data_IF_947703686236
#
_entry.id   IF_947703686236
#
_cell.length_a   1.000
_cell.length_b   1.000
_cell.length_c   1.000
_cell.angle_alpha   90.00
_cell.angle_beta   90.00
_cell.angle_gamma   90.00
#
_symmetry.space_group_name_H-M   'P 1'
#
loop_
_entity.id
_entity.type
_entity.pdbx_description
1 polymer ?
#
# COMPACT_ATOMS: atom_id res chain seq x y z
N UNK A 1 16.22 -26.98 -20.41
CA UNK A 1 15.47 -26.84 -19.35
C UNK A 1 14.06 -27.46 -19.19
N UNK A 2 13.73 -28.76 -19.10
CA UNK A 2 12.19 -29.76 -19.06
C UNK A 2 11.79 -29.42 -17.66
N UNK A 3 10.40 -29.05 -18.14
CA UNK A 3 9.61 -28.76 -17.25
C UNK A 3 7.98 -28.54 -17.43
N UNK A 4 7.52 -29.36 -18.43
CA UNK A 4 6.37 -30.01 -19.23
C UNK A 4 5.45 -31.12 -18.02
N UNK A 5 4.74 -31.20 -17.24
CA UNK A 5 4.20 -32.16 -16.33
C UNK A 5 2.92 -31.77 -17.13
N UNK A 6 2.09 -32.77 -17.65
CA UNK A 6 0.41 -32.70 -17.68
C UNK A 6 -0.57 -32.32 -17.22
N UNK A 7 -1.03 -31.23 -17.74
CA UNK A 7 -1.97 -30.30 -17.56
C UNK A 7 -1.95 -29.37 -16.58
N UNK A 8 -0.59 -28.64 -15.74
CA UNK A 8 -0.85 -27.73 -14.74
C UNK A 8 0.58 -26.29 -15.21
N UNK A 9 0.61 -25.88 -15.41
CA UNK A 9 1.36 -24.69 -15.52
C UNK A 9 2.16 -24.59 -14.05
N UNK A 10 3.32 -24.46 -14.04
CA UNK A 10 4.19 -24.72 -13.22
C UNK A 10 4.54 -23.35 -12.61
N UNK A 11 4.24 -21.91 -13.46
CA UNK A 11 4.40 -20.97 -12.80
C UNK A 11 2.57 -19.83 -13.03
N UNK A 12 2.14 -19.51 -12.50
CA UNK A 12 1.49 -18.75 -12.97
C UNK A 12 1.00 -17.30 -12.11
N UNK A 13 0.08 -16.52 -12.03
CA UNK A 13 -0.90 -15.64 -11.01
C UNK A 13 -0.94 -16.02 -9.85
N UNK A 14 -1.21 -15.19 -8.83
CA UNK A 14 -1.89 -15.26 -7.74
C UNK A 14 -2.94 -16.00 -7.58
N UNK A 15 -3.86 -15.60 -8.69
CA UNK A 15 -5.24 -16.29 -8.60
C UNK A 15 -5.01 -17.58 -9.19
N UNK A 16 -3.95 -18.23 -10.12
CA UNK A 16 -3.88 -19.26 -10.70
C UNK A 16 -3.09 -20.42 -10.19
N UNK A 17 -2.74 -19.64 -9.04
CA UNK A 17 -1.88 -20.57 -8.08
C UNK A 17 -2.59 -20.71 -6.70
N UNK A 18 -3.83 -19.66 -6.47
CA UNK A 18 -4.86 -20.25 -5.27
C UNK A 18 -5.86 -20.98 -5.67
N UNK A 19 -6.15 -20.98 -6.71
CA UNK A 19 -7.00 -22.06 -7.88
C UNK A 19 -6.30 -23.25 -8.40
N UNK A 20 -5.07 -23.81 -8.14
CA UNK A 20 -4.92 -24.66 -8.28
C UNK A 20 -4.32 -25.40 -9.58
N UNK A 21 -4.46 -24.35 -10.84
CA UNK A 21 -4.32 -23.92 -11.81
C UNK A 21 -2.47 -24.16 -12.17
N UNK A 22 -1.94 -23.10 -11.43
CA UNK A 22 -0.38 -23.32 -11.10
C UNK A 22 -0.11 -23.46 -9.47
N UNK A 23 1.40 -24.29 -10.00
CA UNK A 23 2.29 -24.81 -8.71
C UNK A 23 2.93 -23.32 -7.87
N UNK A 24 3.27 -22.55 -8.41
CA UNK A 24 3.39 -21.33 -7.81
C UNK A 24 3.69 -19.78 -8.92
N UNK A 25 4.12 -18.71 -8.33
CA UNK A 25 4.01 -17.53 -8.51
C UNK A 25 5.16 -16.88 -9.63
N UNK A 26 5.55 -16.21 -10.52
CA UNK A 26 6.85 -15.86 -11.43
C UNK A 26 7.54 -15.46 -10.57
N UNK A 27 7.64 -15.56 -9.34
CA UNK A 27 8.64 -14.49 -8.59
C UNK A 27 10.18 -15.04 -8.72
N UNK A 28 10.54 -15.68 -9.65
CA UNK A 28 11.67 -16.44 -9.54
C UNK A 28 11.91 -17.10 -8.46
N UNK A 29 12.86 -17.52 -7.90
CA UNK A 29 13.22 -18.45 -6.71
C UNK A 29 12.67 -18.06 -5.60
N UNK A 30 11.88 -16.58 -5.32
CA UNK A 30 10.69 -16.73 -4.20
C UNK A 30 9.58 -16.91 -4.75
N UNK A 31 9.02 -17.89 -5.66
CA UNK A 31 7.51 -18.04 -6.22
C UNK A 31 6.76 -18.44 -4.70
N UNK A 32 5.60 -17.86 -4.64
CA UNK A 32 4.23 -18.42 -3.29
C UNK A 32 4.01 -19.25 -4.10
N UNK A 33 3.96 -19.84 -3.25
CA UNK A 33 2.84 -21.39 -3.48
C UNK A 33 1.45 -21.13 -2.80
N UNK A 34 0.23 -21.86 -3.08
CA UNK A 34 -1.08 -21.71 -2.35
C UNK A 34 -1.35 -21.56 -1.09
N UNK A 35 -0.30 -22.26 0.04
CA UNK A 35 -0.28 -22.46 1.30
C UNK A 35 0.38 -20.80 1.81
N UNK A 36 0.99 -19.98 0.83
CA UNK A 36 1.38 -18.89 1.70
C UNK A 36 0.74 -17.98 0.89
N UNK A 37 -0.45 -17.92 0.08
CA UNK A 37 -1.93 -17.20 -0.12
C UNK A 37 -3.06 -17.38 0.84
N UNK A 38 -3.57 -15.93 0.59
CA UNK A 38 -5.10 -15.93 1.39
C UNK A 38 -5.76 -15.21 0.57
N UNK A 39 -7.04 -15.23 0.16
CA UNK A 39 -8.07 -14.15 0.27
C UNK A 39 -8.39 -12.84 1.50
N UNK A 40 -8.00 -11.68 1.00
CA UNK A 40 -8.35 -10.62 2.15
C UNK A 40 -9.79 -10.71 2.25
N UNK A 41 -10.66 -9.74 3.08
CA UNK A 41 -11.65 -9.59 2.96
C UNK A 41 -12.14 -8.35 1.41
N UNK A 42 -11.49 -8.22 0.84
CA UNK A 42 -11.38 -7.40 0.26
C UNK A 42 -11.44 -8.32 -1.09
N UNK A 43 -11.28 -9.43 -0.92
CA UNK A 43 -11.87 -10.13 -2.43
C UNK A 43 -10.02 -10.25 -3.35
N UNK A 44 -9.13 -9.84 -2.45
CA UNK A 44 -7.93 -10.08 -2.73
C UNK A 44 -6.92 -10.88 -2.96
N UNK A 45 -6.36 -11.65 -3.70
CA UNK A 45 -5.20 -12.58 -3.05
C UNK A 45 -4.18 -12.45 -2.91
N UNK A 46 -3.68 -12.41 -1.45
CA UNK A 46 -2.42 -11.70 -0.91
C UNK A 46 -1.58 -13.08 -0.30
N UNK A 47 -0.13 -12.20 0.08
CA UNK A 47 0.73 -13.06 0.70
C UNK A 47 0.38 -12.88 1.99
N UNK A 48 0.63 -14.19 2.79
CA UNK A 48 0.25 -14.04 3.96
C UNK A 48 1.37 -13.58 4.88
N UNK A 49 2.78 -13.62 4.61
CA UNK A 49 3.97 -13.28 5.32
C UNK A 49 3.66 -11.62 5.10
N UNK A 50 3.12 -11.18 4.40
CA UNK A 50 3.42 -9.84 4.36
C UNK A 50 2.08 -8.85 4.67
N UNK A 51 0.67 -9.95 4.91
CA UNK A 51 -0.33 -9.17 5.48
C UNK A 51 -0.25 -9.34 6.85
N UNK A 52 0.50 -10.33 7.78
CA UNK A 52 0.68 -10.74 8.84
C UNK A 52 1.67 -9.11 9.47
N UNK A 53 3.69 -8.41 8.69
CA UNK A 53 4.14 -8.08 8.88
C UNK A 53 3.27 -6.39 8.56
N UNK A 54 2.31 -6.09 7.52
CA UNK A 54 1.97 -5.00 7.51
C UNK A 54 0.96 -4.66 8.91
N UNK A 55 0.47 -5.63 9.60
CA UNK A 55 0.18 -4.88 11.21
C UNK A 55 1.49 -4.76 11.91
N UNK A 56 2.29 -5.06 11.82
CA UNK A 56 3.21 -5.42 12.81
C UNK A 56 4.55 -3.91 12.40
N UNK A 57 4.43 -4.15 11.04
CA UNK A 57 5.26 -2.61 10.63
C UNK A 57 5.27 -1.25 11.07
N UNK A 58 3.51 -1.00 11.02
CA UNK A 58 3.15 0.45 11.61
C UNK A 58 3.77 1.40 10.79
N UNK A 59 4.33 1.08 9.58
CA UNK A 59 4.51 2.47 8.47
C UNK A 59 4.20 3.57 8.50
N UNK A 60 3.06 4.01 8.82
CA UNK A 60 2.30 4.99 8.90
C UNK A 60 2.55 5.82 10.24
N UNK A 61 2.83 5.43 11.20
CA UNK A 61 2.57 5.57 12.48
C UNK A 61 2.41 7.20 12.85
N UNK A 62 3.63 7.77 12.67
CA UNK A 62 3.80 9.32 12.93
C UNK A 62 2.84 10.23 12.41
N UNK A 63 2.56 10.11 11.29
CA UNK A 63 1.51 10.14 10.20
C UNK A 63 0.28 10.22 10.05
N UNK A 64 -0.51 9.15 10.99
CA UNK A 64 -2.04 8.41 11.24
C UNK A 64 -1.84 9.75 12.45
N UNK A 65 -3.56 10.34 12.35
CA UNK A 65 -4.18 11.00 12.94
C UNK A 65 -4.73 10.42 14.35
N UNK A 66 -4.95 11.13 15.29
CA UNK A 66 -5.66 10.19 16.34
C UNK A 66 -7.11 9.56 16.19
N UNK A 67 -7.23 8.51 16.92
CA UNK A 67 -8.87 8.28 16.61
C UNK A 67 -9.61 9.42 16.94
N UNK A 68 -10.42 9.50 16.33
CA UNK A 68 -11.86 10.23 16.85
C UNK A 68 -11.24 12.00 16.11
N UNK A 69 -10.22 12.30 15.80
CA UNK A 69 -9.81 13.03 15.05
C UNK A 69 -11.10 13.90 13.94
N UNK A 70 -10.93 14.99 13.96
CA UNK A 70 -12.38 15.41 12.87
C UNK A 70 -11.35 15.99 11.62
N UNK A 71 -10.09 16.29 11.91
CA UNK A 71 -9.04 16.72 10.81
C UNK A 71 -8.70 15.96 9.70
N UNK A 72 -8.66 16.28 8.66
CA UNK A 72 -8.22 15.55 7.89
C UNK A 72 -6.60 15.47 7.48
N UNK A 73 -6.48 14.84 6.52
CA UNK A 73 -4.52 14.79 6.08
C UNK A 73 -3.62 14.33 7.30
N UNK A 74 -2.31 14.13 7.25
CA UNK A 74 -1.62 13.42 8.19
C UNK A 74 -1.18 14.64 9.36
N UNK A 75 -0.91 13.31 10.71
CA UNK A 75 -0.58 14.73 11.85
C UNK A 75 0.45 15.20 11.86
N UNK A 76 1.51 14.86 11.06
CA UNK A 76 2.67 15.96 11.12
C UNK A 76 2.64 17.26 9.92
N UNK A 77 1.24 17.35 9.51
CA UNK A 77 1.24 18.80 8.74
C UNK A 77 1.20 19.94 9.65
N UNK A 78 2.68 20.22 10.75
CA UNK A 78 3.16 22.03 10.80
C UNK A 78 2.13 22.73 9.24
N UNK A 79 0.87 22.90 9.81
CA UNK A 79 0.60 24.35 8.67
C UNK A 79 1.86 25.34 9.15
N UNK A 80 2.89 24.97 8.06
CA UNK A 80 3.35 26.72 8.02
C UNK A 80 2.62 27.90 7.91
N UNK A 81 2.33 28.44 9.22
CA UNK A 81 1.42 29.93 9.06
C UNK A 81 2.74 30.34 7.84
N UNK A 82 2.34 30.10 6.82
CA UNK A 82 2.92 31.44 5.81
C UNK A 82 2.61 32.99 6.72
N UNK A 83 3.18 33.51 7.35
CA UNK A 83 2.77 34.80 7.46
C UNK A 83 2.75 35.18 6.22
N UNK A 84 1.34 35.76 6.02
CA UNK A 84 1.13 36.71 4.89
C UNK A 84 1.27 38.04 5.82
N UNK A 85 2.56 38.72 5.56
CA UNK A 85 3.07 39.95 5.62
C UNK A 85 1.90 40.58 4.68
N UNK A 86 1.22 41.28 5.45
CA UNK A 86 -0.33 41.97 4.61
C UNK A 86 0.77 43.19 4.40
N UNK A 87 0.84 43.46 2.94
CA UNK A 87 1.80 44.51 2.56
C UNK A 87 0.40 45.57 2.16
N UNK A 88 1.24 46.85 3.71
CA UNK A 88 -0.03 47.96 3.60
C UNK A 88 0.49 48.80 1.80
N UNK A 89 -0.86 48.32 0.86
CA UNK A 89 -0.38 48.84 -0.22
C UNK A 89 -0.70 50.48 0.40
N UNK A 90 -0.01 51.22 -0.36
CA UNK A 90 0.36 52.92 -0.31
C UNK A 90 -0.87 53.43 -0.57
N UNK A 91 -1.89 54.20 -0.15
CA UNK A 91 -2.71 55.37 -0.58
C UNK A 91 -2.11 56.64 -1.13
N UNK A 92 -2.54 56.38 -2.40
CA UNK A 92 -2.03 57.50 -2.90
C UNK A 92 -3.03 59.48 -2.35
N UNK A 93 -2.06 59.99 -2.19
CA UNK A 93 -3.24 61.15 -1.74
C UNK A 93 -2.69 62.33 -2.63
N UNK A 94 -3.66 62.54 -3.29
CA UNK A 94 -3.63 63.63 -4.42
C UNK A 94 -3.83 65.08 -3.65
N UNK A 95 -2.98 65.96 -3.50
CA UNK A 95 -3.20 67.33 -3.75
C UNK A 95 -1.83 68.01 -3.69
#
# INVERSE_FOLDING_TARGET
MSDRMEGGQLIGSRRQVFNGTAKKTGYGKAGLTKKELKMNKHGRIVSIKRSKASRKNKNLGKFMQKKGSKTFGPALSKKSKRNSKKSKGGDGDIL
#
